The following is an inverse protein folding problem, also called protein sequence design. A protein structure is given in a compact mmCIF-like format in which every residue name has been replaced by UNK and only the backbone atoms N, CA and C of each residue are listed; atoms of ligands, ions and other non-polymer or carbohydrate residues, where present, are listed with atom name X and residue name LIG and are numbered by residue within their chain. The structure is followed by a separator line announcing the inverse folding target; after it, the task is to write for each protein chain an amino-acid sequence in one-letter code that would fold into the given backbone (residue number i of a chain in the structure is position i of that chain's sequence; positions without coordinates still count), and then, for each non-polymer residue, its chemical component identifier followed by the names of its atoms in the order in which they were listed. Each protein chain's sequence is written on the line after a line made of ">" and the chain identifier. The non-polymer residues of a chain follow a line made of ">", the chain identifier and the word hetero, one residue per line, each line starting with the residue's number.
data_IF_127291206410
#
_entry.id   IF_127291206410
#
_cell.length_a   1.000
_cell.length_b   1.000
_cell.length_c   1.000
_cell.angle_alpha   90.00
_cell.angle_beta   90.00
_cell.angle_gamma   90.00
#
_symmetry.space_group_name_H-M   'P 1'
#
loop_
_entity.id
_entity.type
_entity.pdbx_description
1 polymer ?
#
# COMPACT_ATOMS: atom_id res chain seq x y z
N UNK A 1 1.73 -5.42 -9.11
CA UNK A 1 0.53 -4.74 -8.47
C UNK A 1 -0.73 -5.50 -8.66
N UNK A 2 -1.26 -5.29 -9.88
CA UNK A 2 -2.08 -5.69 -10.68
C UNK A 2 -2.35 -6.86 -10.62
N UNK A 3 -1.97 -8.10 -10.53
CA UNK A 3 -1.68 -9.48 -10.32
C UNK A 3 -2.21 -9.55 -8.68
N UNK A 4 -1.06 -8.69 -7.62
CA UNK A 4 -1.47 -8.49 -6.57
C UNK A 4 -2.77 -8.66 -5.77
N UNK A 5 -3.26 -7.16 -6.53
CA UNK A 5 -4.78 -6.72 -6.46
C UNK A 5 -6.19 -7.72 -6.49
N UNK A 6 -5.78 -8.76 -8.15
CA UNK A 6 -6.23 -9.67 -8.62
C UNK A 6 -6.47 -10.57 -7.23
N UNK A 7 -5.30 -11.09 -7.44
CA UNK A 7 -5.08 -12.32 -6.13
C UNK A 7 -6.22 -11.71 -4.87
N UNK A 8 -5.75 -10.65 -3.86
CA UNK A 8 -6.21 -10.23 -3.28
C UNK A 8 -8.06 -10.10 -2.81
N UNK A 9 -8.25 -9.90 -4.35
CA UNK A 9 -9.94 -9.90 -4.14
C UNK A 9 -10.49 -11.07 -4.27
N UNK A 10 -9.66 -12.29 -4.35
CA UNK A 10 -9.90 -13.43 -4.32
C UNK A 10 -10.06 -14.20 -2.62
N UNK A 11 -9.03 -12.98 -1.78
CA UNK A 11 -9.19 -13.10 -0.43
C UNK A 11 -10.61 -12.74 0.10
N UNK A 12 -10.67 -12.95 1.38
CA UNK A 12 -11.44 -12.22 1.89
C UNK A 12 -11.47 -11.05 2.32
N UNK A 13 -12.36 -9.90 2.43
CA UNK A 13 -12.05 -8.79 2.57
C UNK A 13 -13.16 -8.16 3.86
N UNK A 14 -12.90 -7.57 4.90
CA UNK A 14 -13.68 -7.30 5.82
C UNK A 14 -14.57 -6.23 5.42
N UNK A 15 -14.42 -5.49 4.96
CA UNK A 15 -15.40 -4.25 4.44
C UNK A 15 -15.31 -4.25 2.87
N UNK A 16 -15.97 -3.94 1.98
CA UNK A 16 -16.68 -3.46 0.72
C UNK A 16 -15.59 -2.02 0.54
N UNK A 17 -15.48 -1.35 1.47
CA UNK A 17 -14.34 -0.21 1.10
C UNK A 17 -12.83 -0.99 0.60
N UNK A 18 -12.43 -2.29 0.87
CA UNK A 18 -11.46 -2.50 0.79
C UNK A 18 -11.32 -3.20 -0.79
N UNK A 19 -12.48 -3.74 -0.79
CA UNK A 19 -12.67 -4.77 -2.53
C UNK A 19 -12.75 -3.47 -3.24
N UNK A 20 -13.34 -2.24 -3.16
CA UNK A 20 -13.14 -0.86 -3.83
C UNK A 20 -11.81 -0.35 -4.37
N UNK A 21 -11.09 -0.32 -3.06
CA UNK A 21 -9.48 0.03 -3.40
C UNK A 21 -9.06 -0.68 -4.02
N UNK A 22 -8.95 -2.28 -4.12
CA UNK A 22 -8.33 -3.20 -5.08
C UNK A 22 -8.66 -2.74 -6.84
N UNK A 23 -10.07 -2.85 -6.71
CA UNK A 23 -10.61 -2.54 -7.93
C UNK A 23 -10.12 -0.92 -8.74
N UNK A 24 -10.09 -0.14 -7.67
CA UNK A 24 -9.50 1.61 -7.73
C UNK A 24 -8.11 1.07 -8.59
N UNK A 25 -7.53 0.06 -7.87
CA UNK A 25 -5.93 0.36 -7.95
C UNK A 25 -5.66 -0.71 -9.30
N UNK A 26 -6.46 -1.28 -9.63
CA UNK A 26 -6.45 -1.85 -10.96
C UNK A 26 -6.81 -0.76 -11.99
N UNK A 27 -8.08 -0.02 -12.28
CA UNK A 27 -8.37 0.82 -13.13
C UNK A 27 -7.73 1.58 -13.04
N UNK A 28 -6.32 2.09 -12.01
CA UNK A 28 -5.50 3.18 -11.66
C UNK A 28 -4.50 2.77 -12.55
N UNK A 29 -4.09 1.72 -12.34
CA UNK A 29 -2.96 1.17 -13.74
C UNK A 29 -3.28 0.36 -14.46
N UNK A 30 -4.27 0.71 -15.47
CA UNK A 30 -4.93 0.74 -16.86
C UNK A 30 -5.72 -0.75 -16.72
N UNK A 31 -5.58 -1.85 -15.72
CA UNK A 31 -6.28 -2.85 -16.12
C UNK A 31 -7.76 -2.78 -15.88
N UNK A 32 -8.25 -3.98 -15.94
CA UNK A 32 -9.99 -3.87 -15.87
C UNK A 32 -10.37 -5.19 -15.28
N UNK A 33 -11.26 -4.50 -14.07
CA UNK A 33 -11.27 -5.35 -12.96
C UNK A 33 -12.46 -6.38 -13.51
N UNK A 34 -12.33 -7.19 -13.10
CA UNK A 34 -13.54 -8.57 -13.25
C UNK A 34 -14.68 -8.66 -13.25
N UNK A 35 -15.49 -7.82 -12.13
CA UNK A 35 -16.30 -7.53 -12.07
C UNK A 35 -16.73 -6.16 -12.14
N UNK A 36 -17.95 -5.15 -12.51
CA UNK A 36 -18.23 -4.30 -12.58
C UNK A 36 -18.16 -3.49 -11.14
N UNK A 37 -16.72 -2.76 -11.29
CA UNK A 37 -16.81 -1.97 -10.02
C UNK A 37 -18.11 -0.66 -9.86
N UNK A 38 -18.50 -0.60 -8.66
CA UNK A 38 -19.55 0.33 -8.45
C UNK A 38 -18.61 1.32 -7.86
N UNK A 39 -18.34 2.54 -7.93
CA UNK A 39 -17.86 3.66 -7.53
C UNK A 39 -18.78 4.09 -6.53
N UNK A 40 -18.78 4.13 -5.09
CA UNK A 40 -19.20 4.22 -3.82
C UNK A 40 -18.66 5.71 -3.60
N UNK A 41 -19.37 6.30 -2.69
CA UNK A 41 -19.20 7.58 -1.94
C UNK A 41 -17.66 6.97 -1.21
N UNK A 42 -17.08 7.72 -1.04
CA UNK A 42 -16.05 7.11 -0.57
C UNK A 42 -15.98 6.92 1.03
N UNK A 43 -15.67 6.55 2.18
CA UNK A 43 -16.10 6.26 3.46
C UNK A 43 -15.40 7.35 4.56
N UNK A 44 -16.23 8.00 5.51
CA UNK A 44 -15.60 8.62 6.27
C UNK A 44 -14.42 9.26 6.45
N UNK A 45 -14.21 10.73 5.76
CA UNK A 45 -12.51 11.55 6.33
C UNK A 45 -12.69 11.55 7.97
N UNK A 46 -11.70 10.67 8.42
CA UNK A 46 -11.26 10.69 9.48
C UNK A 46 -9.92 10.94 9.70
N UNK A 47 -9.22 11.87 10.50
CA UNK A 47 -7.99 12.09 10.57
C UNK A 47 -6.59 11.26 10.70
N UNK A 48 -6.93 10.42 11.53
CA UNK A 48 -6.29 8.98 11.54
C UNK A 48 -6.21 7.94 10.60
N UNK A 49 -7.17 8.00 9.42
CA UNK A 49 -7.73 6.87 8.70
C UNK A 49 -7.12 7.20 7.17
N UNK A 50 -5.68 6.71 7.26
CA UNK A 50 -4.59 7.00 5.52
C UNK A 50 -5.80 6.32 4.48
N UNK A 51 -6.09 5.21 4.74
CA UNK A 51 -6.81 4.33 3.34
C UNK A 51 -7.70 5.17 2.83
N UNK A 52 -9.26 5.91 3.74
CA UNK A 52 -9.93 6.43 2.89
C UNK A 52 -9.54 7.69 2.21
N UNK A 53 -8.47 8.72 2.46
CA UNK A 53 -7.58 9.68 2.14
C UNK A 53 -7.23 9.25 0.33
N UNK A 54 -6.37 8.08 0.64
CA UNK A 54 -5.69 7.47 -0.50
C UNK A 54 -6.83 7.30 -2.17
N UNK A 55 -8.48 6.62 -1.18
CA UNK A 55 -9.24 6.38 -2.49
C UNK A 55 -9.94 7.54 -3.06
N UNK A 56 -10.02 8.81 -2.08
CA UNK A 56 -10.20 10.06 -2.38
C UNK A 56 -9.33 10.25 -3.45
N UNK A 57 -7.69 10.58 -3.37
CA UNK A 57 -6.86 11.13 -4.53
C UNK A 57 -7.26 9.99 -6.05
N UNK A 58 -7.39 9.02 -5.71
CA UNK A 58 -7.28 8.03 -6.52
C UNK A 58 -8.71 8.04 -7.41
N UNK A 59 -10.08 7.91 -6.83
CA UNK A 59 -11.17 8.78 -7.86
C UNK A 59 -10.70 10.10 -8.35
N UNK A 60 -10.45 11.26 -7.18
CA UNK A 60 -9.75 12.65 -7.85
C UNK A 60 -9.07 12.61 -9.10
N UNK A 61 -7.85 11.54 -8.79
CA UNK A 61 -7.45 11.20 -10.26
C UNK A 61 -7.91 11.06 -11.61
N UNK A 62 -8.56 9.74 -11.35
CA UNK A 62 -9.54 9.17 -12.38
C UNK A 62 -10.50 10.45 -13.23
N UNK A 63 -10.82 10.72 -12.25
CA UNK A 63 -12.12 11.82 -12.43
C UNK A 63 -11.54 13.05 -12.88
N UNK A 64 -10.35 13.52 -12.83
CA UNK A 64 -9.65 14.84 -12.91
C UNK A 64 -9.96 15.98 -14.07
N UNK A 65 -10.40 15.31 -15.20
CA UNK A 65 -10.89 15.72 -16.37
C UNK A 65 -11.84 16.41 -16.40
N UNK A 66 -12.85 15.94 -15.59
CA UNK A 66 -14.17 16.67 -14.94
C UNK A 66 -14.00 17.76 -13.83
N UNK A 67 -12.92 18.38 -13.38
CA UNK A 67 -13.04 19.13 -12.15
C UNK A 67 -11.72 20.12 -12.59
N UNK A 68 -11.91 21.09 -12.25
CA UNK A 68 -11.68 22.41 -11.65
C UNK A 68 -9.91 22.41 -11.20
N UNK A 69 -8.66 21.87 -11.86
CA UNK A 69 -8.01 21.43 -11.03
C UNK A 69 -6.30 22.56 -11.43
N UNK A 70 -5.41 22.62 -10.68
CA UNK A 70 -4.53 23.56 -11.11
C UNK A 70 -3.16 22.30 -11.21
N UNK A 71 -2.53 22.46 -12.22
CA UNK A 71 -1.21 21.87 -12.36
C UNK A 71 -0.47 21.17 -11.33
N UNK A 72 -0.35 21.95 -10.39
CA UNK A 72 0.44 21.92 -8.68
C UNK A 72 -0.70 20.77 -8.17
N UNK A 73 -2.14 20.93 -8.02
CA UNK A 73 -2.96 20.40 -7.24
C UNK A 73 -3.01 18.56 -8.21
N UNK A 74 -3.06 18.21 -9.77
CA UNK A 74 -3.39 17.35 -10.31
C UNK A 74 -1.95 16.74 -9.85
N UNK A 75 -0.35 17.32 -9.97
CA UNK A 75 0.49 16.60 -9.77
C UNK A 75 0.71 16.24 -8.40
N UNK A 76 0.44 16.85 -7.60
CA UNK A 76 0.41 16.27 -6.10
C UNK A 76 -0.87 15.27 -5.68
N UNK A 77 -2.02 15.00 -6.22
CA UNK A 77 -2.27 14.07 -6.31
C UNK A 77 -2.26 12.90 -7.28
N UNK A 78 -1.38 13.37 -8.45
CA UNK A 78 -0.67 11.85 -8.82
C UNK A 78 0.80 11.48 -8.02
N UNK A 79 1.06 11.98 -7.30
CA UNK A 79 2.31 11.69 -6.04
C UNK A 79 1.93 11.19 -5.31
N UNK A 80 0.66 11.27 -4.86
CA UNK A 80 -0.09 9.98 -3.71
C UNK A 80 -0.60 9.41 -4.47
N UNK A 81 -0.94 9.20 -5.24
CA UNK A 81 -2.15 7.97 -5.72
C UNK A 81 -0.55 7.25 -6.26
N UNK A 82 0.35 7.60 -7.01
CA UNK A 82 1.86 6.53 -7.18
C UNK A 82 2.07 6.14 -6.01
N UNK A 83 2.79 6.62 -5.03
CA UNK A 83 2.75 5.89 -3.77
C UNK A 83 2.04 5.28 -3.23
N UNK A 84 0.34 5.56 -2.99
CA UNK A 84 -0.38 5.11 -2.66
C UNK A 84 -0.42 3.12 -3.07
N UNK A 85 -0.34 3.45 -4.18
CA UNK A 85 -0.66 2.38 -5.36
C UNK A 85 0.75 1.37 -5.14
N UNK A 86 1.81 2.02 -5.59
CA UNK A 86 3.10 1.30 -6.10
C UNK A 86 3.59 0.82 -4.80
N UNK A 87 3.45 1.43 -3.15
CA UNK A 87 4.21 0.85 -2.12
C UNK A 87 2.97 0.52 -1.31
N UNK A 88 2.24 1.49 -0.52
CA UNK A 88 1.55 1.50 0.12
C UNK A 88 0.49 0.26 0.71
N UNK A 89 -0.58 0.53 -0.31
CA UNK A 89 -1.20 -0.74 -0.39
C UNK A 89 -1.04 -2.41 -0.05
N UNK A 90 0.09 -2.39 -1.18
CA UNK A 90 0.52 -3.55 -0.61
C UNK A 90 0.88 -4.53 0.83
N UNK A 91 1.74 -3.73 1.40
CA UNK A 91 1.66 -3.32 2.46
C UNK A 91 0.52 -3.42 4.21
N UNK A 92 -0.30 -2.50 3.54
CA UNK A 92 -1.57 -2.01 4.44
C UNK A 92 -2.26 -3.79 4.15
N UNK A 93 -2.98 -4.35 3.35
CA UNK A 93 -2.96 -5.70 2.83
C UNK A 93 -2.50 -6.49 4.07
N UNK A 94 -1.28 -6.68 4.22
CA UNK A 94 -0.55 -7.72 4.51
C UNK A 94 -0.71 -7.62 6.11
N UNK A 95 -0.38 -6.29 6.49
CA UNK A 95 -0.38 -5.88 7.92
C UNK A 95 -1.01 -6.25 9.35
N UNK A 96 -2.47 -7.03 8.70
CA UNK A 96 -2.64 -8.06 9.77
C UNK A 96 -2.35 -9.17 10.60
N UNK A 97 -1.09 -9.52 9.61
CA UNK A 97 0.16 -10.45 9.96
C UNK A 97 0.86 -10.57 10.65
N UNK A 98 0.67 -10.63 12.12
CA UNK A 98 1.49 -10.22 13.16
C UNK A 98 3.24 -10.45 12.72
N UNK A 99 2.88 -12.09 12.47
CA UNK A 99 4.56 -12.69 11.71
C UNK A 99 5.27 -12.52 10.88
N UNK A 100 4.48 -11.61 9.83
CA UNK A 100 4.95 -11.44 8.60
C UNK A 100 5.63 -10.03 8.82
N UNK A 101 5.15 -9.10 9.50
CA UNK A 101 5.70 -7.70 9.83
C UNK A 101 7.00 -7.58 9.66
N UNK A 102 7.94 -8.04 10.46
CA UNK A 102 9.77 -8.32 10.18
C UNK A 102 9.89 -8.12 8.84
N UNK A 103 9.26 -9.36 7.83
CA UNK A 103 9.62 -9.29 6.47
C UNK A 103 9.20 -8.01 5.85
N UNK A 104 7.46 -7.91 5.95
CA UNK A 104 7.06 -6.79 5.48
C UNK A 104 7.62 -5.63 5.47
N UNK A 105 8.52 -5.64 6.58
CA UNK A 105 8.81 -4.24 7.00
C UNK A 105 10.08 -4.22 6.36
N UNK A 106 10.60 -4.85 6.26
CA UNK A 106 11.99 -5.47 5.68
C UNK A 106 11.84 -5.11 3.89
N UNK A 107 10.64 -5.58 3.28
CA UNK A 107 10.85 -5.51 1.85
C UNK A 107 9.86 -4.13 1.67
N UNK A 108 9.10 -3.28 2.54
CA UNK A 108 8.44 -1.89 2.43
C UNK A 108 9.92 -1.38 2.21
N UNK A 109 10.89 -1.49 3.12
CA UNK A 109 12.54 -0.70 3.01
C UNK A 109 13.02 -0.86 1.52
N UNK A 110 13.21 -1.93 1.06
CA UNK A 110 13.81 -2.26 -0.67
C UNK A 110 12.95 -1.24 -1.12
N UNK A 111 11.76 -1.75 -1.60
CA UNK A 111 10.39 -1.24 -2.40
C UNK A 111 10.66 0.17 -2.34
N UNK A 112 10.71 0.88 -1.31
CA UNK A 112 11.01 2.49 -0.84
C UNK A 112 12.16 2.58 -1.83
N UNK A 113 13.59 2.02 -1.81
CA UNK A 113 14.60 2.43 -2.27
C UNK A 113 14.80 1.83 -3.87
N UNK A 114 13.57 1.25 -4.63
CA UNK A 114 13.71 1.34 -5.94
C UNK A 114 12.75 2.08 -6.36
N UNK A 115 11.71 2.19 -5.22
CA UNK A 115 11.12 3.31 -6.00
C UNK A 115 11.27 4.96 -5.60
N UNK A 116 12.52 5.04 -5.49
CA UNK A 116 13.95 6.17 -5.38
C UNK A 116 13.53 6.31 -7.05
N UNK A 117 13.56 5.78 -7.97
CA UNK A 117 13.83 5.81 -9.73
C UNK A 117 12.74 5.97 -10.19
N UNK A 118 11.44 6.03 -9.55
CA UNK A 118 10.14 6.76 -9.87
C UNK A 118 9.69 8.13 -9.12
N UNK A 119 10.03 8.20 -7.82
CA UNK A 119 10.21 9.37 -7.35
C UNK A 119 10.95 9.59 -5.98
N UNK A 120 12.27 10.43 -6.50
CA UNK A 120 13.07 10.33 -5.93
C UNK A 120 12.67 11.15 -3.87
N UNK A 121 11.96 12.34 -4.02
CA UNK A 121 11.94 12.99 -3.08
C UNK A 121 10.85 12.72 -2.20
N UNK A 122 9.83 11.77 -2.76
CA UNK A 122 8.96 11.10 -2.11
C UNK A 122 9.08 10.22 -1.39
N UNK A 123 10.31 9.13 -1.99
CA UNK A 123 11.16 8.08 -1.63
C UNK A 123 11.83 8.17 -0.93
N UNK A 124 12.46 9.73 -0.61
CA UNK A 124 13.50 9.99 0.66
C UNK A 124 12.49 10.03 1.88
N UNK A 125 11.52 11.07 1.73
CA UNK A 125 10.40 11.31 2.67
C UNK A 125 9.85 10.05 3.40
N UNK A 126 9.45 9.29 2.56
CA UNK A 126 8.70 7.98 2.86
C UNK A 126 9.38 7.16 3.81
N UNK A 127 11.14 7.09 3.38
CA UNK A 127 12.31 6.07 3.92
C UNK A 127 12.56 6.49 5.38
N UNK A 128 12.64 8.10 4.90
CA UNK A 128 12.84 8.91 6.21
C UNK A 128 11.99 8.64 7.71
N UNK A 129 10.82 8.74 7.42
CA UNK A 129 9.47 8.44 8.28
C UNK A 129 9.76 6.99 8.57
N UNK A 130 9.56 6.13 7.82
CA UNK A 130 9.50 4.51 8.44
C UNK A 130 10.80 4.27 9.05
N UNK A 131 11.82 4.82 8.84
CA UNK A 131 13.44 4.71 9.59
C UNK A 131 12.96 4.79 11.48
N UNK A 132 11.90 6.31 11.38
CA UNK A 132 11.93 6.61 12.83
C UNK A 132 11.11 5.83 13.47
N UNK A 133 10.03 4.88 12.57
CA UNK A 133 9.15 3.91 13.07
C UNK A 133 9.69 2.62 13.26
N UNK A 134 10.86 2.07 13.28
CA UNK A 134 11.30 1.07 13.22
C UNK A 134 11.42 0.49 15.13
N UNK A 135 11.18 1.50 16.30
CA UNK A 135 11.50 1.34 17.33
C UNK A 135 10.87 -0.31 18.01
N UNK A 136 9.68 -0.75 17.09
CA UNK A 136 9.16 -1.98 17.32
C UNK A 136 9.65 -3.28 16.52
N UNK A 137 10.87 -2.78 15.57
CA UNK A 137 11.99 -4.38 15.23
C UNK A 137 12.64 -4.53 16.12
N UNK A 138 12.29 -4.96 17.46
CA UNK A 138 13.18 -5.87 18.08
C UNK A 138 13.95 -6.59 17.77
N UNK A 139 14.69 -7.73 18.36
CA UNK A 139 14.96 -8.91 18.81
C UNK A 139 13.97 -9.72 19.45
N UNK A 140 13.14 -9.39 20.01
CA UNK A 140 12.43 -10.08 20.84
C UNK A 140 10.82 -10.16 20.09
N UNK A 141 10.53 -8.82 18.88
CA UNK A 141 9.19 -8.88 18.04
C UNK A 141 10.42 -9.49 16.55
N UNK A 142 10.79 -9.32 16.84
CA UNK A 142 11.11 -10.04 15.55
C UNK A 142 11.55 -11.60 15.42
N UNK A 143 11.69 -12.18 16.63
CA UNK A 143 11.22 -13.63 16.78
C UNK A 143 9.66 -14.11 16.27
N UNK A 144 8.72 -12.73 16.04
CA UNK A 144 7.91 -13.37 15.65
C UNK A 144 7.82 -13.74 13.97
N UNK A 145 8.69 -13.47 13.28
CA UNK A 145 9.37 -14.03 11.82
C UNK A 145 9.48 -15.41 11.95
N UNK A 146 9.79 -16.17 12.94
CA UNK A 146 9.97 -17.68 13.10
C UNK A 146 8.40 -18.66 12.57
N UNK A 147 7.38 -17.73 12.78
CA UNK A 147 6.24 -18.03 12.70
C UNK A 147 5.59 -18.00 11.02
N UNK A 148 6.58 -17.14 10.34
CA UNK A 148 6.06 -16.87 9.07
C UNK A 148 6.52 -17.86 7.57
N UNK A 149 5.46 -18.29 7.58
CA UNK A 149 5.55 -19.59 6.36
C UNK A 149 6.47 -18.84 5.14
N UNK A 150 6.70 -17.70 4.70
CA UNK A 150 6.96 -17.52 3.87
C UNK A 150 8.93 -17.19 3.92
N UNK A 151 8.84 -17.56 4.86
CA UNK A 151 10.50 -17.38 5.75
C UNK A 151 11.13 -18.68 5.70
N UNK A 152 12.17 -19.16 4.88
CA UNK A 152 13.17 -20.07 4.86
C UNK A 152 13.66 -20.39 5.89
N UNK A 153 13.55 -22.40 6.24
CA UNK A 153 13.89 -22.42 7.40
C UNK A 153 15.42 -22.22 7.77
N UNK A 154 16.08 -22.24 6.35
CA UNK A 154 18.14 -21.87 6.63
C UNK A 154 18.00 -20.09 7.10
N UNK A 155 16.85 -19.58 6.77
CA UNK A 155 17.25 -18.05 7.33
C UNK A 155 16.59 -18.33 8.82
N UNK A 156 15.57 -18.98 9.23
CA UNK A 156 15.23 -18.75 10.00
C UNK A 156 16.26 -19.48 11.52
N UNK A 157 16.52 -20.47 10.82
CA UNK A 157 18.23 -20.94 11.92
C UNK A 157 19.00 -19.90 11.90
N UNK A 158 19.29 -19.09 10.99
CA UNK A 158 20.61 -18.42 10.90
C UNK A 158 20.29 -16.71 11.52
N UNK A 159 18.84 -16.74 12.39
CA UNK A 159 19.03 -15.78 13.16
C UNK A 159 19.06 -16.13 14.87
N UNK A 160 19.53 -17.62 15.10
CA UNK A 160 19.14 -17.61 16.17
C UNK A 160 20.58 -18.43 16.44
#
# INVERSE_FOLDING_TARGET
>A
MISFAQNQLNQYQPRDDYKELLDLTIIYLGGVPEKRTLLRMPPGLHRARWMPKSMYCLKIFLFRHQLKMTKKEEKGIKDVCIFSVMIYFKYWYQASVSSSAPRNDWQLLKDLIIFENINPALSKVALKKIIGHLWYLSEELVSFAFFDDEIALDTKQKMV
#
